data_IF_969615544858
#
_entry.id   IF_969615544858
#
_cell.length_a   1.000
_cell.length_b   1.000
_cell.length_c   1.000
_cell.angle_alpha   90.00
_cell.angle_beta   90.00
_cell.angle_gamma   90.00
#
_symmetry.space_group_name_H-M   'P 1'
#
loop_
_entity.id
_entity.type
_entity.pdbx_description
1 polymer ?
#
# COMPACT_ATOMS: atom_id res chain seq x y z
N UNK A 1 36.03 14.79 -11.29
CA UNK A 1 34.88 15.76 -11.62
C UNK A 1 33.48 15.25 -11.53
N UNK A 2 32.88 15.57 -10.91
CA UNK A 2 31.54 15.09 -10.41
C UNK A 2 30.66 16.02 -11.02
N UNK A 3 29.94 15.96 -11.98
CA UNK A 3 29.00 17.05 -12.95
C UNK A 3 27.73 17.22 -11.84
N UNK A 4 27.12 18.23 -11.60
CA UNK A 4 26.00 18.54 -11.05
C UNK A 4 25.13 18.37 -12.12
N UNK A 5 23.88 17.68 -11.65
CA UNK A 5 22.91 17.43 -12.54
C UNK A 5 21.84 17.88 -11.05
N UNK A 6 21.20 18.11 -10.43
CA UNK A 6 20.01 18.97 -9.66
C UNK A 6 19.38 18.61 -10.78
N UNK A 7 18.23 17.74 -10.54
CA UNK A 7 17.04 17.50 -11.17
C UNK A 7 16.03 18.89 -11.62
N UNK A 8 16.03 19.67 -12.34
CA UNK A 8 14.60 20.54 -12.81
C UNK A 8 13.69 20.31 -12.54
N UNK A 9 13.32 20.70 -11.04
CA UNK A 9 11.41 21.09 -10.70
C UNK A 9 10.67 21.11 -11.36
N UNK A 10 11.06 22.28 -12.12
CA UNK A 10 9.96 22.93 -13.04
C UNK A 10 9.01 21.63 -13.84
N UNK A 11 9.11 21.09 -14.24
CA UNK A 11 8.20 19.88 -14.73
C UNK A 11 6.68 19.60 -13.78
N UNK A 12 6.87 19.74 -12.88
CA UNK A 12 6.29 18.86 -11.77
C UNK A 12 5.21 19.58 -11.63
N UNK A 13 3.52 19.57 -11.67
CA UNK A 13 2.71 20.54 -11.03
C UNK A 13 1.85 20.38 -9.09
N UNK A 14 2.69 19.19 -8.65
CA UNK A 14 2.80 18.92 -7.34
C UNK A 14 3.87 17.93 -7.21
N UNK A 15 4.80 18.25 -6.08
CA UNK A 15 5.49 17.06 -5.70
C UNK A 15 5.32 16.55 -4.21
N UNK A 16 4.92 15.66 -3.78
CA UNK A 16 4.72 14.75 -2.48
C UNK A 16 5.62 13.83 -2.13
N UNK A 17 5.46 13.30 -0.94
CA UNK A 17 6.08 12.19 0.12
C UNK A 17 4.99 10.94 0.35
N UNK A 18 5.49 9.91 0.03
CA UNK A 18 4.14 8.79 0.31
C UNK A 18 5.24 8.06 1.07
N UNK A 19 4.48 7.62 2.67
CA UNK A 19 5.01 6.25 3.09
C UNK A 19 4.10 5.03 3.70
N UNK A 20 4.86 4.02 3.31
CA UNK A 20 3.90 2.63 3.70
C UNK A 20 4.89 2.29 4.45
N UNK A 21 3.66 1.42 5.72
CA UNK A 21 5.09 1.06 6.52
C UNK A 21 3.43 0.45 7.52
N UNK A 22 4.36 -0.97 7.89
CA UNK A 22 3.36 -1.76 8.89
C UNK A 22 4.01 -1.61 10.07
N UNK A 23 3.33 -1.85 11.24
CA UNK A 23 4.14 -0.96 12.31
C UNK A 23 4.53 -2.37 13.54
N UNK A 24 3.72 -3.58 13.23
CA UNK A 24 3.82 -4.39 13.90
C UNK A 24 2.90 -4.08 15.46
N UNK A 25 1.46 -4.89 15.14
CA UNK A 25 0.86 -4.64 16.18
C UNK A 25 1.54 -5.31 17.87
N UNK A 26 1.08 -4.65 18.37
CA UNK A 26 1.22 -5.53 19.79
C UNK A 26 0.64 -6.60 19.92
N UNK A 27 -0.39 -7.06 19.59
CA UNK A 27 -0.76 -8.70 20.01
C UNK A 27 -0.11 -9.38 18.72
N UNK A 28 1.07 -9.48 17.96
CA UNK A 28 2.01 -10.13 17.36
C UNK A 28 2.87 -10.07 17.83
N UNK A 29 3.63 -9.31 18.17
CA UNK A 29 5.11 -8.90 18.93
C UNK A 29 5.15 -9.63 20.18
N UNK A 30 5.37 -10.92 19.83
CA UNK A 30 5.23 -11.98 20.85
C UNK A 30 6.58 -12.59 20.59
N UNK A 31 7.06 -13.03 22.10
CA UNK A 31 8.47 -13.82 21.93
C UNK A 31 8.16 -15.14 21.08
N UNK A 32 7.51 -15.79 21.29
CA UNK A 32 7.52 -17.20 19.96
C UNK A 32 8.03 -16.73 18.53
N UNK A 33 7.29 -16.02 18.45
CA UNK A 33 7.93 -15.25 17.07
C UNK A 33 9.42 -14.30 16.81
N UNK A 34 9.55 -13.69 18.28
CA UNK A 34 10.69 -12.54 17.86
C UNK A 34 11.45 -12.84 18.99
N UNK A 35 11.72 -14.34 19.29
CA UNK A 35 12.54 -14.83 20.46
C UNK A 35 13.81 -14.27 20.54
N UNK A 36 14.32 -13.73 19.42
CA UNK A 36 15.71 -13.19 19.21
C UNK A 36 15.53 -11.47 20.15
N UNK A 37 14.69 -10.68 19.90
CA UNK A 37 14.66 -9.86 20.50
C UNK A 37 14.20 -9.81 22.08
N UNK A 38 14.80 -8.22 22.83
CA UNK A 38 14.67 -8.77 24.40
C UNK A 38 13.28 -8.66 24.58
N UNK A 39 12.65 -9.16 25.71
CA UNK A 39 11.19 -8.52 25.94
C UNK A 39 10.93 -7.35 25.97
N UNK A 40 11.85 -6.59 26.69
CA UNK A 40 11.54 -4.67 27.22
C UNK A 40 11.60 -4.22 25.86
N UNK A 41 11.89 -4.69 24.50
CA UNK A 41 12.22 -3.92 23.51
C UNK A 41 11.02 -4.18 22.67
N UNK A 42 9.90 -5.36 22.87
CA UNK A 42 9.06 -5.93 22.46
C UNK A 42 7.74 -5.04 23.02
N UNK A 43 8.04 -4.63 23.86
CA UNK A 43 6.67 -4.20 24.64
C UNK A 43 6.21 -3.03 24.14
N UNK A 44 4.73 -2.97 23.60
CA UNK A 44 4.77 -1.51 22.74
C UNK A 44 4.82 -0.24 23.69
N UNK A 45 4.91 0.07 24.50
CA UNK A 45 5.18 1.43 25.30
C UNK A 45 6.15 1.64 25.15
N UNK A 46 7.86 0.55 24.59
CA UNK A 46 8.63 1.07 24.36
C UNK A 46 8.82 1.09 22.87
N UNK A 47 8.32 0.01 21.68
CA UNK A 47 8.16 0.31 20.40
C UNK A 47 7.46 1.28 19.98
N UNK A 48 6.15 2.15 20.47
CA UNK A 48 5.53 2.96 19.77
C UNK A 48 6.17 4.46 19.69
N UNK A 49 7.08 4.79 20.47
CA UNK A 49 7.92 5.67 20.88
C UNK A 49 8.93 6.09 19.43
N UNK A 50 9.20 4.49 19.09
CA UNK A 50 10.69 4.37 17.74
C UNK A 50 9.66 4.23 16.59
N UNK A 51 8.67 3.89 16.99
CA UNK A 51 7.59 3.91 15.83
C UNK A 51 7.69 5.23 15.03
N UNK A 52 7.12 6.07 16.00
CA UNK A 52 6.32 7.52 16.27
C UNK A 52 7.86 8.39 15.48
N UNK A 53 8.43 8.28 16.16
CA UNK A 53 9.80 8.97 15.62
C UNK A 53 10.19 8.94 14.19
N UNK A 54 9.93 7.55 13.93
CA UNK A 54 10.55 7.41 12.45
C UNK A 54 9.16 7.77 11.53
N UNK A 55 8.01 7.84 11.65
CA UNK A 55 7.31 8.23 11.03
C UNK A 55 7.19 10.14 11.25
N UNK A 56 7.20 10.22 12.04
CA UNK A 56 7.72 12.38 12.16
C UNK A 56 9.12 12.29 11.81
N UNK A 57 9.88 11.72 11.62
CA UNK A 57 11.00 11.64 10.90
C UNK A 57 11.40 11.87 9.08
N UNK A 58 10.58 10.73 8.94
CA UNK A 58 10.43 11.41 7.34
C UNK A 58 9.50 12.29 6.62
N UNK A 59 8.14 12.42 8.15
CA UNK A 59 7.58 13.80 7.77
C UNK A 59 6.95 13.84 6.22
N UNK A 60 6.48 12.34 5.62
CA UNK A 60 6.14 11.86 4.79
C UNK A 60 4.75 12.42 3.99
N UNK A 61 4.23 13.15 3.13
CA UNK A 61 3.33 14.12 2.84
C UNK A 61 1.77 13.22 3.08
N UNK A 62 2.17 12.25 2.65
CA UNK A 62 0.62 10.91 3.03
C UNK A 62 1.44 9.63 3.50
N UNK A 63 0.84 9.15 4.43
CA UNK A 63 0.98 8.11 5.13
C UNK A 63 0.34 6.82 5.36
N UNK A 64 0.00 5.80 5.08
CA UNK A 64 -0.33 4.92 5.29
C UNK A 64 0.54 3.59 5.97
N UNK A 65 -0.53 3.27 7.04
CA UNK A 65 0.13 2.39 7.88
C UNK A 65 -0.53 0.88 8.18
N UNK A 66 -0.24 -0.30 8.32
CA UNK A 66 -0.73 -1.36 8.92
C UNK A 66 -0.30 -2.19 10.01
N UNK A 67 -1.39 -2.92 10.29
CA UNK A 67 -1.60 -3.33 11.69
C UNK A 67 -0.99 -2.09 12.72
N UNK A 68 -2.21 -1.18 12.68
CA UNK A 68 -2.91 0.08 13.63
C UNK A 68 -3.54 -0.86 14.57
N UNK A 69 -3.50 -0.66 15.79
CA UNK A 69 -4.48 -1.49 16.88
C UNK A 69 -5.64 -0.37 16.95
N UNK A 70 -6.90 -0.52 16.68
CA UNK A 70 -8.02 0.67 17.05
C UNK A 70 -7.54 1.52 17.62
N UNK A 71 -7.59 0.83 19.15
CA UNK A 71 -7.14 2.06 20.48
C UNK A 71 -5.99 2.80 20.06
N UNK A 72 -4.93 2.62 19.72
CA UNK A 72 -3.67 3.39 19.35
C UNK A 72 -3.75 4.12 18.38
N UNK A 73 -4.91 3.88 17.28
CA UNK A 73 -4.80 5.23 16.55
C UNK A 73 -5.95 6.49 17.00
N UNK A 74 -6.99 6.01 18.17
CA UNK A 74 -7.12 7.59 18.46
C UNK A 74 -6.52 7.82 19.55
N UNK A 75 -6.20 7.19 20.09
CA UNK A 75 -4.91 7.72 21.49
C UNK A 75 -3.73 8.10 20.93
N UNK A 76 -3.18 7.90 20.44
CA UNK A 76 -1.96 7.74 20.13
C UNK A 76 -1.35 8.47 18.69
N UNK A 77 -1.59 7.87 17.55
CA UNK A 77 -1.38 8.01 16.53
C UNK A 77 -1.81 9.27 15.56
N UNK A 78 -3.21 9.10 15.70
CA UNK A 78 -3.63 10.32 15.51
C UNK A 78 -3.64 11.84 16.39
N UNK A 79 -4.02 12.00 17.30
CA UNK A 79 -3.17 12.83 17.77
C UNK A 79 -2.16 13.34 18.10
N UNK A 80 -1.05 12.72 18.15
CA UNK A 80 0.13 13.12 18.19
C UNK A 80 0.65 13.50 16.24
N UNK A 81 -0.20 13.04 15.15
CA UNK A 81 0.35 13.30 14.02
C UNK A 81 -0.55 14.78 13.55
N UNK A 82 -1.52 14.54 13.91
CA UNK A 82 -2.68 16.64 14.55
C UNK A 82 -1.32 17.94 14.77
N UNK A 83 -0.69 16.91 15.49
CA UNK A 83 0.65 18.15 16.11
C UNK A 83 1.27 18.53 15.10
N UNK A 84 1.80 18.10 14.26
CA UNK A 84 1.97 17.88 12.89
C UNK A 84 1.48 18.26 11.88
N UNK A 85 0.54 18.95 12.11
CA UNK A 85 -0.34 19.07 10.73
C UNK A 85 -0.75 17.79 10.04
N UNK A 86 -1.03 16.68 10.40
CA UNK A 86 -2.24 15.54 9.71
C UNK A 86 -3.27 15.62 10.20
N UNK A 87 -4.04 15.05 9.45
CA UNK A 87 -5.28 14.58 9.56
C UNK A 87 -5.44 13.16 9.05
N UNK A 88 -5.69 11.88 9.96
CA UNK A 88 -6.14 10.71 9.19
C UNK A 88 -7.61 9.77 9.62
N UNK A 89 -7.36 8.79 8.20
CA UNK A 89 -8.64 7.78 8.54
C UNK A 89 -7.97 6.19 9.24
N UNK A 90 -9.33 5.75 9.90
CA UNK A 90 -8.83 4.54 10.26
C UNK A 90 -9.92 3.44 9.79
N UNK A 91 -9.57 1.78 9.75
CA UNK A 91 -10.33 0.99 9.89
C UNK A 91 -10.04 0.01 10.20
N UNK A 92 -10.48 -0.81 11.42
CA UNK A 92 -10.29 -2.45 11.81
C UNK A 92 -10.20 -3.68 11.05
N UNK A 93 -10.07 -3.91 10.93
CA UNK A 93 -10.32 -5.76 10.88
C UNK A 93 -11.55 -6.15 10.88
N UNK A 94 -12.35 -6.79 10.21
CA UNK A 94 -13.71 -6.81 9.99
C UNK A 94 -14.29 -7.72 11.12
N UNK A 95 -13.38 -8.43 11.78
CA UNK A 95 -13.93 -9.32 12.97
C UNK A 95 -14.09 -8.64 14.33
N UNK A 96 -13.80 -7.14 13.98
CA UNK A 96 -14.40 -6.03 14.86
C UNK A 96 -15.73 -5.80 15.32
N UNK A 97 -16.31 -6.22 14.40
CA UNK A 97 -17.96 -6.12 14.22
C UNK A 97 -18.61 -7.37 15.46
N UNK A 98 -17.84 -8.40 15.38
CA UNK A 98 -18.39 -9.83 16.05
C UNK A 98 -17.74 -9.78 17.71
N UNK A 99 -17.21 -8.54 17.92
CA UNK A 99 -16.24 -8.68 19.27
C UNK A 99 -16.94 -7.95 20.01
N UNK A 100 -16.47 -7.30 21.18
CA UNK A 100 -17.34 -6.80 22.43
C UNK A 100 -16.43 -5.28 21.88
N UNK A 101 -16.69 -4.00 22.51
CA UNK A 101 -16.07 -3.41 23.29
C UNK A 101 -14.91 -3.08 23.32
N UNK A 102 -14.67 -3.92 24.92
CA UNK A 102 -13.31 -3.89 25.04
C UNK A 102 -12.11 -4.47 24.10
N UNK A 103 -12.44 -5.77 23.37
CA UNK A 103 -11.83 -6.18 22.78
C UNK A 103 -11.38 -5.50 21.74
N UNK A 104 -12.45 -5.17 20.69
CA UNK A 104 -12.10 -3.91 19.80
C UNK A 104 -11.41 -3.22 19.66
N UNK A 105 -10.79 -2.38 21.19
CA UNK A 105 -9.79 -1.46 20.95
C UNK A 105 -8.23 -2.50 20.57
N UNK A 106 -8.29 -3.41 20.78
CA UNK A 106 -7.10 -4.56 20.21
C UNK A 106 -6.87 -4.91 18.56
N UNK A 107 -8.33 -4.57 18.05
CA UNK A 107 -8.55 -5.56 16.83
C UNK A 107 -6.80 -4.44 15.79
N UNK A 108 -6.40 -4.83 14.95
CA UNK A 108 -5.74 -3.96 14.29
C UNK A 108 -6.24 -3.93 13.04
N UNK A 109 -5.82 -2.64 11.61
CA UNK A 109 -6.32 -2.30 10.66
C UNK A 109 -5.34 -1.82 10.19
N UNK A 110 -6.25 -1.04 9.42
CA UNK A 110 -5.17 0.55 8.00
C UNK A 110 -5.50 1.47 8.45
N UNK A 111 -4.81 2.17 8.74
CA UNK A 111 -4.75 3.70 8.67
C UNK A 111 -4.27 4.78 6.95
N UNK A 112 -4.50 5.68 6.90
CA UNK A 112 -4.32 6.71 6.29
C UNK A 112 -4.11 8.07 6.84
N UNK A 113 -2.78 8.63 6.52
CA UNK A 113 -3.08 10.07 7.27
C UNK A 113 -2.20 10.92 6.02
N UNK A 114 -2.78 12.10 5.85
CA UNK A 114 -2.14 13.13 4.84
C UNK A 114 -2.11 14.43 5.67
N UNK A 115 -1.20 14.97 4.78
CA UNK A 115 -1.10 16.78 5.50
C UNK A 115 -2.53 17.54 4.90
N UNK A 116 -2.42 18.44 5.91
CA UNK A 116 -4.06 18.77 6.27
C UNK A 116 -3.76 20.16 5.22
N UNK A 117 -2.59 20.63 5.12
CA UNK A 117 -2.03 22.21 4.01
C UNK A 117 -2.15 21.83 2.17
N UNK A 118 -1.68 20.15 2.45
CA UNK A 118 -1.78 19.85 0.82
C UNK A 118 -2.47 18.80 -0.04
N UNK A 119 -3.37 18.10 1.17
CA UNK A 119 -4.73 17.43 0.69
C UNK A 119 -5.67 17.54 1.88
N UNK A 120 -7.31 17.60 1.02
CA UNK A 120 -8.09 17.48 1.93
C UNK A 120 -9.06 16.08 1.49
N UNK A 121 -9.65 15.40 2.64
CA UNK A 121 -10.37 14.13 2.59
C UNK A 121 -11.54 14.41 1.71
N UNK A 122 -11.90 14.25 0.58
CA UNK A 122 -13.29 13.81 -0.15
C UNK A 122 -14.42 13.01 0.18
N UNK A 123 -13.86 11.87 0.32
CA UNK A 123 -14.27 10.32 0.46
C UNK A 123 -13.39 9.29 1.19
N UNK A 124 -13.76 8.62 2.63
CA UNK A 124 -13.33 6.88 2.24
C UNK A 124 -14.01 6.15 1.80
N UNK A 125 -13.34 4.88 2.04
CA UNK A 125 -14.09 3.40 1.04
C UNK A 125 -13.49 2.56 2.31
N UNK A 126 -14.17 1.60 2.87
CA UNK A 126 -13.58 0.50 3.38
C UNK A 126 -14.10 -0.86 2.17
N UNK A 127 -12.77 -1.79 2.26
CA UNK A 127 -12.94 -2.93 1.57
C UNK A 127 -12.97 -3.78 2.45
N UNK A 128 -13.93 -4.94 2.26
CA UNK A 128 -13.87 -5.74 3.17
C UNK A 128 -14.34 -6.95 2.72
N UNK A 129 -12.71 -8.04 2.25
CA UNK A 129 -12.58 -8.85 1.29
C UNK A 129 -13.53 -10.34 1.49
N UNK A 130 -13.98 -10.52 2.78
CA UNK A 130 -14.77 -11.93 3.42
C UNK A 130 -16.31 -10.89 2.74
N UNK A 131 -16.69 -9.96 2.74
CA UNK A 131 -18.08 -9.43 1.91
C UNK A 131 -17.93 -9.61 0.33
N UNK A 132 -17.21 -9.02 -0.08
CA UNK A 132 -16.92 -9.50 -1.36
C UNK A 132 -16.93 -11.12 -1.93
N UNK A 133 -15.75 -11.68 -1.28
CA UNK A 133 -15.61 -13.35 -1.59
C UNK A 133 -17.32 -14.33 -0.89
N UNK A 134 -17.94 -13.69 -0.10
CA UNK A 134 -19.09 -13.95 0.13
C UNK A 134 -20.42 -12.80 -1.16
N UNK A 135 -20.34 -12.19 -1.67
CA UNK A 135 -21.15 -12.28 -2.64
C UNK A 135 -20.74 -12.29 -3.94
N UNK A 136 -19.50 -12.66 -3.91
CA UNK A 136 -19.02 -13.04 -5.68
C UNK A 136 -18.36 -14.66 -5.91
N UNK A 137 -19.47 -15.37 -4.68
CA UNK A 137 -18.71 -17.32 -4.16
C UNK A 137 -19.16 -17.60 -5.52
N UNK A 138 -20.47 -17.72 -6.24
CA UNK A 138 -21.03 -17.93 -7.29
C UNK A 138 -20.78 -19.74 -7.37
N UNK A 139 -21.21 -20.29 -6.26
CA UNK A 139 -20.62 -21.57 -6.25
C UNK A 139 -19.78 -22.00 -5.84
N UNK A 140 -18.44 -21.04 -5.81
CA UNK A 140 -17.23 -21.67 -5.63
C UNK A 140 -17.08 -22.29 -3.90
N UNK A 141 -16.72 -23.64 -3.84
CA UNK A 141 -16.71 -23.57 -2.35
C UNK A 141 -15.49 -23.31 -1.87
N UNK A 142 -14.42 -23.22 -2.97
CA UNK A 142 -12.84 -22.49 -2.48
C UNK A 142 -13.22 -20.97 -1.87
N UNK A 143 -13.67 -20.18 -2.67
CA UNK A 143 -14.07 -18.84 -2.39
C UNK A 143 -14.70 -18.90 -0.99
N UNK A 144 -16.35 -19.56 -0.77
CA UNK A 144 -16.39 -20.00 0.84
C UNK A 144 -15.73 -20.28 2.18
N UNK A 145 -14.68 -20.93 1.84
CA UNK A 145 -13.99 -22.33 2.50
C UNK A 145 -12.62 -21.69 2.69
N UNK A 146 -12.00 -21.26 1.78
CA UNK A 146 -10.46 -20.59 1.52
C UNK A 146 -10.49 -18.72 1.98
N UNK A 147 -11.35 -18.07 0.90
CA UNK A 147 -10.85 -16.82 0.59
C UNK A 147 -12.32 -15.55 2.11
N UNK A 148 -13.62 -16.56 1.89
CA UNK A 148 -14.75 -15.79 2.70
C UNK A 148 -14.26 -15.46 4.51
N UNK A 149 -13.59 -16.59 5.16
CA UNK A 149 -13.38 -16.79 6.14
C UNK A 149 -11.97 -15.70 6.70
N UNK A 150 -11.42 -14.80 5.82
CA UNK A 150 -10.25 -14.10 6.32
C UNK A 150 -11.08 -12.60 6.31
N UNK A 151 -10.69 -12.37 7.26
CA UNK A 151 -10.75 -11.16 8.34
C UNK A 151 -10.36 -9.50 7.32
N UNK A 152 -9.48 -9.94 6.34
CA UNK A 152 -8.34 -9.01 6.29
C UNK A 152 -9.55 -7.63 4.87
N UNK A 153 -8.71 -6.71 5.16
CA UNK A 153 -9.59 -5.08 4.77
C UNK A 153 -8.40 -4.80 3.89
N UNK A 154 -9.10 -3.49 2.93
CA UNK A 154 -8.25 -2.54 2.46
C UNK A 154 -9.17 -1.29 3.15
N UNK A 155 -8.30 -0.03 2.54
CA UNK A 155 -8.81 0.97 3.07
C UNK A 155 -8.47 2.14 1.91
N UNK A 156 -9.42 3.43 1.74
CA UNK A 156 -9.20 4.18 0.64
C UNK A 156 -9.39 5.57 1.01
N UNK A 157 -8.75 6.39 0.42
CA UNK A 157 -9.51 7.47 0.60
C UNK A 157 -8.70 8.58 -0.46
N UNK A 158 -10.14 8.87 -0.96
CA UNK A 158 -10.02 10.13 -2.69
C UNK A 158 -9.66 11.46 -2.06
N UNK A 159 -8.50 11.97 -1.68
CA UNK A 159 -8.18 13.07 -1.67
C UNK A 159 -8.18 14.49 -2.76
N UNK A 160 -8.62 15.52 -2.25
CA UNK A 160 -8.47 16.77 -3.11
C UNK A 160 -7.01 17.44 -2.92
N UNK A 161 -6.65 17.88 -4.33
CA UNK A 161 -4.89 18.68 -3.85
C UNK A 161 -5.23 19.56 -3.61
N UNK A 162 -4.60 20.84 -2.58
CA UNK A 162 -4.89 22.04 -1.90
C UNK A 162 -4.32 22.67 -2.89
N UNK A 163 -4.25 23.92 -3.19
CA UNK A 163 -3.30 25.07 -3.42
C UNK A 163 -2.01 25.29 -3.12
N UNK A 164 -1.66 24.98 -1.42
CA UNK A 164 -0.32 24.72 -1.18
C UNK A 164 0.66 23.58 -1.91
N UNK A 165 -0.27 22.23 -2.43
CA UNK A 165 0.81 21.46 -3.24
C UNK A 165 1.16 21.68 -3.83
N UNK A 166 0.41 23.04 -4.73
CA UNK A 166 1.18 23.36 -6.22
C UNK A 166 2.56 24.09 -6.08
N UNK A 167 3.54 23.77 -7.26
CA UNK A 167 4.87 24.73 -7.34
C UNK A 167 4.62 25.56 -7.28
N UNK A 168 5.96 26.38 -7.87
CA UNK A 168 5.55 28.02 -8.67
C UNK A 168 4.64 28.25 -9.91
N UNK A 169 4.20 27.00 -10.52
CA UNK A 169 3.48 26.67 -11.97
C UNK A 169 2.17 26.57 -10.92
N UNK A 170 1.12 27.08 -11.37
CA UNK A 170 -0.40 26.76 -10.87
C UNK A 170 -1.11 25.81 -11.97
N UNK A 171 -1.33 24.55 -11.73
CA UNK A 171 -1.89 23.78 -13.05
C UNK A 171 -3.07 24.39 -13.80
N UNK A 172 -3.44 23.39 -15.15
CA UNK A 172 -4.68 24.05 -16.17
C UNK A 172 -5.62 24.10 -14.76
N UNK A 173 -6.72 24.10 -14.94
CA UNK A 173 -7.89 23.95 -14.26
C UNK A 173 -8.62 22.35 -14.40
N UNK A 174 -8.34 22.20 -15.54
CA UNK A 174 -8.70 20.56 -15.36
C UNK A 174 -7.87 19.74 -14.76
N UNK A 175 -6.41 19.92 -14.28
CA UNK A 175 -5.89 18.97 -13.39
C UNK A 175 -5.62 19.55 -11.62
N UNK A 176 -6.21 20.95 -11.38
CA UNK A 176 -6.46 20.93 -10.25
C UNK A 176 -7.69 20.34 -9.75
N UNK A 177 -8.50 19.97 -10.22
CA UNK A 177 -9.57 19.31 -10.15
C UNK A 177 -9.31 17.39 -10.02
N UNK A 178 -8.16 16.96 -10.38
CA UNK A 178 -7.88 15.39 -10.81
C UNK A 178 -7.41 14.68 -8.97
N UNK A 179 -8.68 14.14 -8.40
CA UNK A 179 -8.07 13.87 -7.34
C UNK A 179 -7.30 12.66 -6.98
N UNK A 180 -6.59 12.10 -5.72
CA UNK A 180 -5.72 10.92 -5.87
C UNK A 180 -6.48 10.34 -5.07
N UNK A 181 -6.42 8.89 -5.36
CA UNK A 181 -7.00 7.68 -4.98
C UNK A 181 -6.26 6.86 -4.30
N UNK A 182 -6.14 6.95 -2.90
CA UNK A 182 -4.80 6.85 -1.97
C UNK A 182 -5.39 5.28 -0.93
N UNK A 183 -4.54 4.14 -1.94
CA UNK A 183 -5.34 3.05 -1.25
C UNK A 183 -4.11 2.34 -0.02
N UNK A 184 -4.41 1.48 0.95
CA UNK A 184 -3.66 1.05 1.98
C UNK A 184 -3.96 -0.31 2.15
N UNK A 185 -3.84 -1.88 2.21
CA UNK A 185 -4.38 -3.20 2.20
C UNK A 185 -3.54 -3.72 3.32
N UNK A 186 -3.61 -4.54 4.15
CA UNK A 186 -3.04 -5.31 4.73
C UNK A 186 -3.53 -6.95 4.51
N UNK A 187 -2.91 -7.75 3.18
CA UNK A 187 -3.39 -8.47 2.38
C UNK A 187 -3.10 -9.84 3.66
N UNK A 188 -3.74 -11.14 3.59
CA UNK A 188 -3.27 -12.37 3.97
C UNK A 188 -1.94 -13.28 4.01
N UNK A 189 -1.36 -13.65 5.37
CA UNK A 189 -0.21 -13.64 5.62
C UNK A 189 0.07 -14.97 5.18
N UNK A 190 -0.18 -15.99 5.18
CA UNK A 190 0.14 -17.37 5.23
C UNK A 190 0.37 -17.66 3.42
N UNK A 191 1.49 -18.40 3.17
CA UNK A 191 2.35 -18.52 2.31
C UNK A 191 1.58 -19.74 1.00
N UNK A 192 0.45 -20.60 2.80
CA UNK A 192 -0.14 -21.31 1.46
C UNK A 192 -1.53 -20.99 0.84
N UNK A 193 -1.87 -19.65 0.96
CA UNK A 193 -2.80 -19.53 0.43
C UNK A 193 -2.55 -18.07 -0.55
N UNK A 194 -1.83 -17.90 -1.26
CA UNK A 194 -1.53 -17.12 -2.66
C UNK A 194 -2.80 -16.91 -3.30
N UNK A 195 -3.77 -18.08 -3.27
CA UNK A 195 -4.48 -18.16 -4.24
C UNK A 195 -5.50 -16.83 -3.50
N UNK A 196 -6.03 -17.04 -1.99
CA UNK A 196 -6.59 -15.95 -1.37
C UNK A 196 -6.02 -14.63 -1.56
N UNK A 197 -4.70 -14.15 -1.06
CA UNK A 197 -3.96 -13.10 -1.43
C UNK A 197 -4.11 -12.72 -2.82
N UNK A 198 -3.98 -13.58 -3.95
CA UNK A 198 -4.34 -12.91 -5.36
C UNK A 198 -6.13 -12.69 -5.66
N UNK A 199 -6.77 -13.34 -4.80
CA UNK A 199 -8.70 -12.90 -4.64
C UNK A 199 -8.91 -11.58 -4.51
N UNK A 200 -8.56 -11.66 -3.35
CA UNK A 200 -8.32 -10.45 -2.04
C UNK A 200 -8.00 -8.91 -3.25
N UNK A 201 -6.95 -9.09 -3.76
CA UNK A 201 -6.42 -7.72 -4.77
C UNK A 201 -7.60 -7.72 -6.01
N UNK A 202 -8.06 -9.20 -6.52
CA UNK A 202 -8.89 -8.85 -7.62
C UNK A 202 -10.49 -8.42 -7.10
N UNK A 203 -10.63 -8.27 -6.35
CA UNK A 203 -11.95 -8.14 -5.35
C UNK A 203 -12.02 -6.21 -5.16
N UNK A 204 -10.85 -6.35 -4.76
CA UNK A 204 -10.70 -4.53 -4.30
C UNK A 204 -11.03 -3.39 -5.26
N UNK A 205 -10.58 -3.73 -6.67
CA UNK A 205 -11.26 -3.19 -7.83
C UNK A 205 -12.66 -2.69 -7.88
N UNK A 206 -13.71 -3.27 -7.39
CA UNK A 206 -15.30 -3.36 -7.57
C UNK A 206 -15.48 -2.38 -6.25
N UNK A 207 -15.50 -2.11 -5.28
CA UNK A 207 -15.93 -0.76 -4.12
C UNK A 207 -15.70 0.40 -4.56
N UNK A 208 -15.34 0.96 -5.50
CA UNK A 208 -15.23 1.84 -5.53
C UNK A 208 -16.30 2.31 -6.80
N UNK A 209 -17.75 2.25 -5.91
CA UNK A 209 -19.21 2.87 -6.25
C UNK A 209 -19.33 4.57 -5.64
N UNK A 210 -18.51 5.16 -6.25
CA UNK A 210 -18.20 6.55 -6.18
C UNK A 210 -18.91 7.19 -7.85
N UNK A 211 -18.96 8.17 -7.68
CA UNK A 211 -19.68 8.92 -8.55
C UNK A 211 -18.72 9.19 -9.36
N UNK A 212 -19.46 8.80 -11.13
CA UNK A 212 -18.99 8.70 -12.64
C UNK A 212 -17.64 9.74 -12.78
N UNK A 213 -16.36 8.96 -11.86
CA UNK A 213 -15.17 9.47 -12.10
C UNK A 213 -14.51 8.29 -13.30
N UNK A 214 -14.31 8.36 -14.37
CA UNK A 214 -13.44 8.02 -15.58
C UNK A 214 -12.26 7.84 -14.70
N UNK A 215 -11.71 6.36 -14.70
CA UNK A 215 -10.44 5.68 -14.51
C UNK A 215 -9.36 6.86 -15.00
N UNK A 216 -9.10 7.13 -16.20
CA UNK A 216 -8.69 8.14 -16.57
C UNK A 216 -8.50 9.31 -15.84
N UNK A 217 -9.28 10.22 -14.87
CA UNK A 217 -9.62 11.21 -14.24
C UNK A 217 -8.76 11.08 -12.81
N UNK A 218 -8.46 9.64 -12.65
CA UNK A 218 -7.93 9.60 -11.17
C UNK A 218 -6.16 9.68 -10.96
N UNK A 219 -5.57 9.82 -10.47
CA UNK A 219 -4.21 9.23 -9.94
C UNK A 219 -4.66 8.52 -8.59
N UNK A 220 -3.98 6.95 -8.73
CA UNK A 220 -3.74 6.35 -8.26
C UNK A 220 -2.62 5.94 -7.28
N UNK A 221 -2.64 5.33 -5.72
CA UNK A 221 -1.68 5.22 -5.14
C UNK A 221 -1.82 3.91 -4.47
N UNK A 222 -1.20 2.77 -4.61
CA UNK A 222 -1.59 2.11 -3.70
C UNK A 222 -0.79 1.20 -3.54
N UNK A 223 -0.66 0.99 -1.57
CA UNK A 223 0.37 0.76 -0.56
C UNK A 223 -0.24 -0.52 0.20
N UNK A 224 0.72 -1.15 0.77
CA UNK A 224 -0.20 -2.34 1.56
C UNK A 224 1.50 -2.94 2.23
N UNK A 225 0.87 -3.90 2.88
CA UNK A 225 1.98 -5.16 3.25
C UNK A 225 1.05 -6.28 2.36
N UNK A 226 1.59 -6.48 1.55
CA UNK A 226 0.99 -7.87 0.80
C UNK A 226 0.89 -9.20 0.49
N UNK A 227 2.16 -9.28 1.85
CA UNK A 227 2.65 -10.56 2.04
C UNK A 227 3.32 -11.35 0.75
N UNK A 228 3.13 -10.84 -0.12
CA UNK A 228 3.53 -11.41 -1.28
C UNK A 228 5.34 -11.27 -2.29
N UNK A 229 5.56 -12.07 -2.62
CA UNK A 229 6.96 -12.02 -2.95
C UNK A 229 6.88 -11.00 -4.39
N UNK A 230 8.07 -10.86 -4.89
CA UNK A 230 8.10 -9.77 -6.24
C UNK A 230 7.75 -10.74 -7.53
N UNK A 231 8.13 -12.07 -7.00
CA UNK A 231 7.69 -13.34 -8.58
C UNK A 231 6.54 -13.89 -8.23
N UNK A 232 5.48 -13.58 -7.33
CA UNK A 232 4.19 -14.10 -7.05
C UNK A 232 3.05 -13.39 -8.36
N UNK A 233 2.16 -14.32 -8.14
CA UNK A 233 0.98 -13.82 -9.23
C UNK A 233 0.39 -12.22 -8.59
N UNK A 234 0.25 -12.09 -7.23
CA UNK A 234 0.09 -11.04 -6.98
C UNK A 234 0.62 -9.54 -7.64
N UNK A 235 2.04 -9.97 -7.36
CA UNK A 235 2.83 -8.44 -7.96
C UNK A 235 2.78 -8.89 -9.33
N UNK A 236 2.78 -9.80 -10.10
CA UNK A 236 2.91 -10.26 -11.31
C UNK A 236 1.09 -8.97 -12.53
N UNK A 237 0.34 -9.66 -11.22
CA UNK A 237 -1.47 -8.84 -11.53
C UNK A 237 -1.25 -7.71 -11.88
N UNK A 238 -0.93 -7.00 -10.60
CA UNK A 238 -0.70 -5.40 -10.41
C UNK A 238 0.76 -5.05 -11.49
N UNK A 239 1.81 -5.58 -11.79
CA UNK A 239 2.29 -4.38 -12.82
C UNK A 239 1.86 -4.92 -14.09
N UNK A 240 1.59 -5.77 -14.84
CA UNK A 240 1.37 -6.96 -16.16
C UNK A 240 0.19 -6.20 -16.27
N UNK A 241 -0.57 -5.72 -15.35
CA UNK A 241 -2.21 -5.57 -15.45
C UNK A 241 -3.57 -6.68 -16.32
N UNK A 242 -2.55 -7.48 -15.96
CA UNK A 242 -3.35 -9.00 -16.62
C UNK A 242 -2.48 -10.58 -15.59
N UNK A 243 -3.05 -11.57 -15.24
CA UNK A 243 -2.89 -12.65 -15.30
C UNK A 243 -3.67 -14.02 -16.13
N UNK A 244 -3.42 -14.76 -16.08
CA UNK A 244 -3.94 -15.99 -16.54
C UNK A 244 -5.00 -16.79 -15.48
N UNK A 245 -5.91 -16.82 -16.00
CA UNK A 245 -6.41 -17.78 -15.05
C UNK A 245 -6.18 -19.28 -14.32
N UNK A 246 -5.06 -19.92 -15.52
CA UNK A 246 -4.83 -20.63 -14.88
C UNK A 246 -3.07 -20.65 -13.79
N UNK A 247 -2.79 -19.51 -13.55
CA UNK A 247 -2.18 -19.06 -13.18
C UNK A 247 -1.24 -20.16 -11.86
N UNK A 248 -0.41 -20.55 -11.69
CA UNK A 248 -0.28 -21.28 -10.61
C UNK A 248 -0.86 -21.32 -9.08
N UNK A 249 -0.75 -19.80 -8.54
CA UNK A 249 -1.31 -19.47 -7.39
C UNK A 249 -2.29 -19.61 -7.65
N UNK A 250 -3.45 -20.03 -8.08
CA UNK A 250 -4.66 -20.48 -8.38
C UNK A 250 -4.99 -21.33 -7.82
N UNK A 251 -3.70 -22.49 -7.38
CA UNK A 251 -3.45 -24.09 -6.66
C UNK A 251 -4.44 -24.72 -7.44
N UNK A 252 -5.18 -24.74 -8.85
CA UNK A 252 -5.69 -25.80 -10.13
C UNK A 252 -7.27 -25.41 -9.55
N UNK A 253 -7.71 -24.49 -8.36
CA UNK A 253 -9.30 -24.75 -7.33
C UNK A 253 -10.00 -23.48 -7.95
N UNK A 254 -11.34 -24.04 -7.95
CA UNK A 254 -12.66 -23.45 -8.58
C UNK A 254 -13.07 -22.10 -8.51
N UNK A 255 -11.98 -21.25 -9.31
CA UNK A 255 -12.02 -19.99 -9.03
C UNK A 255 -12.25 -19.08 -10.51
N UNK A 256 -12.48 -20.11 -11.40
CA UNK A 256 -12.75 -19.74 -12.90
C UNK A 256 -14.25 -19.75 -13.03
N UNK A 257 -15.11 -19.81 -12.55
CA UNK A 257 -16.02 -19.34 -13.08
C UNK A 257 -16.95 -18.48 -11.94
N UNK A 258 -16.23 -18.03 -10.51
CA UNK A 258 -15.94 -16.13 -10.08
C UNK A 258 -15.17 -15.62 -11.05
N UNK A 259 -13.96 -15.39 -11.27
CA UNK A 259 -13.43 -14.74 -11.99
C UNK A 259 -14.08 -14.31 -13.11
N UNK A 260 -14.60 -15.42 -13.91
CA UNK A 260 -15.13 -14.70 -15.28
C UNK A 260 -17.02 -14.40 -15.21
N UNK A 261 -17.12 -14.59 -14.25
CA UNK A 261 -18.40 -14.01 -13.51
C UNK A 261 -18.56 -12.45 -12.60
N UNK A 262 -17.58 -12.31 -12.26
CA UNK A 262 -16.33 -10.91 -12.13
C UNK A 262 -16.01 -10.02 -13.04
N UNK A 263 -15.85 -10.69 -13.95
CA UNK A 263 -15.34 -9.89 -15.18
C UNK A 263 -16.68 -9.82 -16.04
N UNK A 264 -17.63 -10.14 -16.29
CA UNK A 264 -18.80 -10.62 -16.99
C UNK A 264 -19.84 -10.02 -16.39
N UNK A 265 -19.85 -8.81 -15.08
CA UNK A 265 -20.46 -8.44 -14.55
C UNK A 265 -20.44 -6.72 -14.67
N UNK A 266 -21.75 -7.19 -15.97
CA UNK A 266 -21.98 -5.07 -16.59
C UNK A 266 -21.90 -4.14 -16.02
N UNK A 267 -21.68 -3.97 -14.66
CA UNK A 267 -21.84 -2.71 -14.05
C UNK A 267 -20.68 -1.47 -14.03
N UNK A 268 -19.51 -1.66 -14.52
CA UNK A 268 -18.38 -0.90 -14.26
C UNK A 268 -17.51 -1.31 -15.51
N UNK A 269 -17.30 -0.38 -16.56
CA UNK A 269 -16.58 -0.83 -17.70
C UNK A 269 -16.02 -2.13 -18.42
N UNK A 270 -16.45 -1.90 -19.37
CA UNK A 270 -16.69 -3.62 -20.67
C UNK A 270 -14.81 -3.43 -20.83
N UNK A 271 -14.14 -4.29 -20.61
CA UNK A 271 -12.83 -4.56 -21.58
C UNK A 271 -12.24 -5.57 -20.51
N UNK A 272 -12.73 -6.11 -19.12
CA UNK A 272 -11.77 -6.42 -18.31
C UNK A 272 -11.49 -8.00 -18.32
N UNK A 273 -12.20 -8.82 -19.58
CA UNK A 273 -11.91 -9.82 -19.87
C UNK A 273 -12.23 -10.79 -21.29
N UNK A 274 -10.57 -10.68 -21.88
CA UNK A 274 -10.93 -11.77 -22.99
C UNK A 274 -11.09 -13.03 -22.69
N UNK A 275 -12.44 -13.62 -22.71
CA UNK A 275 -12.71 -15.21 -22.53
C UNK A 275 -12.45 -15.52 -23.25
N UNK A 276 -11.95 -15.75 -24.49
CA UNK A 276 -10.94 -16.39 -25.51
C UNK A 276 -9.88 -16.54 -25.41
N UNK A 277 -8.93 -15.81 -24.68
CA UNK A 277 -7.63 -15.71 -23.69
C UNK A 277 -7.30 -16.71 -22.78
N UNK A 278 -8.67 -16.67 -21.69
CA UNK A 278 -8.43 -17.30 -20.76
C UNK A 278 -7.32 -16.64 -19.64
N UNK A 279 -7.64 -14.94 -19.57
CA UNK A 279 -6.66 -14.15 -18.57
C UNK A 279 -7.82 -13.11 -18.34
N UNK A 280 -7.35 -12.79 -17.11
CA UNK A 280 -8.45 -11.52 -16.43
C UNK A 280 -7.37 -10.70 -15.82
N UNK A 281 -7.95 -9.25 -16.33
CA UNK A 281 -7.15 -8.04 -16.92
C UNK A 281 -7.32 -7.28 -15.86
N UNK A 282 -6.89 -6.03 -15.55
CA UNK A 282 -6.91 -4.43 -14.96
C UNK A 282 -6.90 -3.52 -15.64
N UNK A 283 -7.43 -2.66 -15.93
CA UNK A 283 -7.27 -1.09 -16.51
C UNK A 283 -6.23 -0.14 -16.08
N UNK A 284 -6.14 -0.58 -14.78
CA UNK A 284 -4.96 0.41 -13.73
C UNK A 284 -3.50 0.10 -14.72
N UNK A 285 -2.97 1.27 -15.25
CA UNK A 285 -1.60 1.11 -15.40
C UNK A 285 -0.66 1.12 -14.21
N UNK A 286 -0.25 0.44 -13.59
CA UNK A 286 0.43 0.54 -12.53
C UNK A 286 2.17 0.36 -12.24
N UNK A 287 2.53 1.14 -11.75
CA UNK A 287 4.68 0.85 -11.67
C UNK A 287 4.58 0.53 -10.45
N UNK A 288 5.60 -0.05 -9.69
CA UNK A 288 6.27 0.03 -7.89
C UNK A 288 7.08 1.24 -8.16
N UNK A 289 7.17 1.85 -7.03
CA UNK A 289 8.01 3.11 -6.73
C UNK A 289 9.98 2.68 -6.53
N UNK A 290 9.89 1.48 -5.97
CA UNK A 290 11.37 1.29 -5.85
C UNK A 290 11.43 -0.12 -6.68
N UNK A 291 12.77 -0.23 -7.50
CA UNK A 291 13.18 -1.43 -8.24
C UNK A 291 13.44 -2.70 -7.02
N UNK A 292 13.20 -3.70 -7.70
CA UNK A 292 13.43 -5.05 -6.57
C UNK A 292 14.87 -5.25 -6.35
N UNK A 293 15.60 -4.51 -6.95
CA UNK A 293 17.04 -4.72 -6.95
C UNK A 293 17.43 -3.68 -5.97
N UNK A 294 16.95 -2.62 -5.56
CA UNK A 294 17.26 -1.12 -4.86
C UNK A 294 17.25 -1.92 -3.41
N UNK A 295 16.03 -2.17 -3.06
CA UNK A 295 15.37 -2.71 -1.49
C UNK A 295 15.74 -4.61 -1.56
N UNK A 296 16.62 -5.09 -1.02
CA UNK A 296 16.48 -6.17 -0.97
C UNK A 296 15.66 -7.36 -0.01
N UNK A 297 14.65 -5.89 0.91
CA UNK A 297 13.78 -6.61 1.89
C UNK A 297 13.23 -5.40 2.38
N UNK A 298 11.82 -5.81 2.98
CA UNK A 298 10.77 -4.77 3.17
C UNK A 298 10.62 -5.87 4.78
N UNK A 299 10.56 -6.69 4.38
CA UNK A 299 10.35 -7.84 5.88
C UNK A 299 11.67 -8.26 6.31
N UNK A 300 12.09 -8.19 7.34
CA UNK A 300 13.92 -8.42 7.76
C UNK A 300 12.89 -9.15 9.48
N UNK A 301 12.71 -10.50 9.60
CA UNK A 301 13.00 -11.38 10.52
C UNK A 301 14.33 -12.33 10.71
N UNK A 302 14.27 -13.16 11.76
CA UNK A 302 15.15 -14.52 11.33
C UNK A 302 14.90 -15.09 10.52
N UNK A 303 13.63 -16.08 10.23
CA UNK A 303 13.10 -16.93 9.68
C UNK A 303 12.77 -16.35 8.32
N UNK A 304 12.58 -15.02 7.86
CA UNK A 304 12.13 -14.46 6.50
C UNK A 304 12.37 -13.33 6.52
N UNK A 305 13.44 -13.05 5.10
CA UNK A 305 13.50 -11.92 4.68
C UNK A 305 13.35 -11.38 3.25
N UNK A 306 12.52 -10.91 2.80
CA UNK A 306 11.76 -10.81 1.43
C UNK A 306 11.22 -8.71 1.23
N UNK A 307 11.11 -8.76 -0.20
CA UNK A 307 9.62 -7.46 -0.19
C UNK A 307 8.75 -8.03 -0.23
N UNK A 308 7.99 -7.76 0.47
CA UNK A 308 6.23 -7.97 0.47
C UNK A 308 5.24 -6.76 1.37
N UNK A 309 6.03 -5.55 1.07
CA UNK A 309 5.73 -4.30 1.11
C UNK A 309 5.76 -3.38 0.13
N UNK A 310 4.58 -2.97 -0.40
CA UNK A 310 4.74 -2.12 -1.47
C UNK A 310 4.16 -0.93 -1.89
N UNK A 311 4.80 -0.02 -2.91
CA UNK A 311 4.12 1.49 -3.08
C UNK A 311 4.02 0.96 -4.97
N UNK A 312 2.56 1.10 -5.24
CA UNK A 312 2.52 1.01 -6.76
C UNK A 312 1.78 2.55 -6.47
N UNK A 313 2.11 3.06 -8.05
CA UNK A 313 1.35 4.22 -8.69
C UNK A 313 0.95 4.02 -9.87
N UNK A 314 -0.20 5.18 -10.33
CA UNK A 314 -0.43 4.96 -11.51
C UNK A 314 0.56 5.41 -12.70
N UNK A 315 0.87 4.68 -13.62
CA UNK A 315 1.92 5.48 -14.47
C UNK A 315 1.68 6.66 -15.33
N UNK A 316 0.13 7.01 -15.53
CA UNK A 316 -0.30 7.99 -16.18
C UNK A 316 -0.50 9.25 -14.86
N UNK A 317 0.03 10.12 -15.09
CA UNK A 317 0.16 11.10 -14.21
C UNK A 317 0.91 11.46 -12.74
N UNK A 318 1.45 10.08 -12.30
CA UNK A 318 2.64 10.45 -11.60
C UNK A 318 3.70 9.65 -11.91
N UNK A 319 4.78 10.11 -11.70
CA UNK A 319 6.44 9.36 -11.50
C UNK A 319 7.48 9.74 -10.15
N UNK A 320 7.93 8.83 -10.20
CA UNK A 320 8.58 8.35 -9.09
C UNK A 320 9.73 8.86 -9.36
N UNK A 321 10.48 9.52 -8.42
CA UNK A 321 11.95 10.77 -8.39
C UNK A 321 12.89 10.14 -8.03
N UNK A 322 12.40 9.12 -6.06
CA UNK A 322 13.17 9.38 -5.51
C UNK A 322 12.91 7.75 -4.61
N UNK A 323 13.22 7.27 -3.82
CA UNK A 323 12.65 6.22 -3.00
C UNK A 323 13.79 6.07 -1.83
N UNK A 324 13.61 5.95 -0.36
CA UNK A 324 14.47 5.82 0.60
C UNK A 324 14.90 4.51 0.02
N UNK A 325 16.31 4.57 0.34
CA UNK A 325 17.19 3.25 0.33
C UNK A 325 17.41 2.41 1.40
N UNK A 326 17.55 1.19 1.42
CA UNK A 326 17.61 0.41 2.79
C UNK A 326 18.58 0.72 3.81
N UNK A 327 18.40 0.50 5.14
CA UNK A 327 19.51 0.59 5.88
C UNK A 327 20.69 -0.04 5.44
N UNK A 328 22.11 0.15 5.53
CA UNK A 328 23.47 -0.09 5.46
C UNK A 328 23.40 -1.98 5.61
N UNK A 329 23.26 -2.80 4.84
CA UNK A 329 23.56 -4.44 5.16
C UNK A 329 24.91 -3.91 6.15
N UNK A 330 26.26 -3.63 6.13
CA UNK A 330 27.17 -3.10 6.85
C UNK A 330 26.82 -3.09 8.52
N UNK A 331 25.78 -2.48 8.62
CA UNK A 331 25.35 -2.15 9.74
C UNK A 331 24.52 -2.92 10.50
N UNK A 332 23.64 -3.86 10.10
CA UNK A 332 23.40 -5.40 10.54
C UNK A 332 24.48 -6.44 11.00
N UNK A 333 25.16 -5.98 9.90
CA UNK A 333 26.67 -7.21 10.28
C UNK A 333 27.51 -6.82 11.75
N UNK A 334 27.22 -5.49 11.64
CA UNK A 334 28.48 -5.08 12.78
C UNK A 334 27.73 -5.03 13.97
N UNK A 335 26.54 -5.10 14.17
CA UNK A 335 25.51 -5.14 15.21
C UNK A 335 24.99 -6.21 15.51
N UNK A 336 25.22 -7.42 14.82
CA UNK A 336 24.97 -9.11 14.80
C UNK A 336 23.39 -8.77 14.69
N UNK A 337 22.78 -7.63 14.35
CA UNK A 337 21.33 -7.91 13.91
C UNK A 337 20.91 -8.75 13.18
N UNK A 338 20.20 -10.28 13.22
CA UNK A 338 19.47 -11.51 12.43
C UNK A 338 18.44 -11.03 12.33
N UNK A 339 17.67 -10.07 12.69
CA UNK A 339 16.35 -10.17 12.48
C UNK A 339 15.97 -8.90 12.96
N UNK A 340 14.17 -8.41 12.89
CA UNK A 340 13.71 -7.03 13.42
C UNK A 340 12.49 -7.67 13.85
N UNK A 341 11.99 -7.10 15.13
CA UNK A 341 12.44 -5.89 15.95
C UNK A 341 13.45 -5.81 16.49
N UNK A 342 13.96 -4.81 16.82
CA UNK A 342 15.28 -4.73 17.21
C UNK A 342 15.39 -3.02 18.52
N UNK A 343 16.13 -3.01 19.30
CA UNK A 343 16.10 -2.10 20.35
C UNK A 343 16.34 -0.87 19.62
N UNK A 344 16.93 -0.67 18.38
CA UNK A 344 16.95 0.58 17.56
C UNK A 344 15.88 0.34 16.19
N UNK A 345 15.33 -0.68 15.86
CA UNK A 345 14.21 -0.99 15.00
C UNK A 345 13.02 -1.54 15.46
N UNK A 346 11.87 -0.56 15.62
CA UNK A 346 10.93 -0.74 16.25
C UNK A 346 9.86 -1.63 15.64
N UNK A 347 10.27 -2.44 14.56
CA UNK A 347 8.84 -3.07 13.37
C UNK A 347 9.55 -3.95 13.12
N UNK A 348 9.12 -5.17 12.73
CA UNK A 348 9.82 -6.18 11.94
C UNK A 348 10.29 -5.65 10.28
N UNK A 349 9.69 -4.73 9.85
CA UNK A 349 9.87 -4.13 9.00
C UNK A 349 11.32 -2.57 9.40
N UNK A 350 12.71 -2.80 8.55
CA UNK A 350 13.72 -2.04 8.99
C UNK A 350 13.34 -0.86 8.78
N UNK A 351 12.85 -0.44 7.81
CA UNK A 351 12.68 1.20 7.13
C UNK A 351 10.91 1.05 6.84
N UNK A 352 10.17 2.54 7.10
CA UNK A 352 9.31 2.87 5.87
C UNK A 352 9.80 2.38 4.32
N UNK A 353 8.78 1.87 3.62
CA UNK A 353 8.86 2.63 2.00
C UNK A 353 8.35 3.79 1.89
N UNK A 354 9.31 4.48 1.71
CA UNK A 354 9.18 6.09 1.14
C UNK A 354 9.08 6.43 0.10
N UNK A 355 8.43 6.98 -0.56
CA UNK A 355 8.81 7.75 -2.08
C UNK A 355 8.25 9.22 -2.48
N UNK A 356 9.13 9.44 -3.12
CA UNK A 356 8.86 11.20 -3.40
C UNK A 356 8.50 10.90 -4.75
N UNK A 357 6.84 11.31 -5.09
CA UNK A 357 6.88 11.36 -6.48
C UNK A 357 5.92 12.55 -6.78
N UNK A 358 6.11 13.23 -8.39
CA UNK A 358 5.78 14.06 -8.58
C UNK A 358 4.53 14.04 -9.75
N UNK A 359 3.27 14.83 -9.98
CA UNK A 359 2.26 14.51 -10.90
C UNK A 359 2.91 15.12 -12.59
N UNK A 360 2.29 15.38 -13.35
CA UNK A 360 3.34 15.49 -14.44
C UNK A 360 1.91 15.68 -15.99
N UNK A 361 2.06 16.45 -17.28
CA UNK A 361 1.55 16.67 -17.97
C UNK A 361 1.23 16.37 -19.45
N UNK A 362 1.95 15.28 -19.96
CA UNK A 362 1.94 14.07 -21.18
C UNK A 362 3.32 13.26 -21.25
N UNK A 363 3.33 12.30 -21.91
CA UNK A 363 3.85 10.76 -21.93
C UNK A 363 5.27 11.35 -22.26
N UNK A 364 5.84 9.57 -21.50
CA UNK A 364 7.49 9.36 -21.62
C UNK A 364 8.18 8.77 -22.31
N UNK A 365 9.27 8.85 -22.35
CA UNK A 365 11.00 8.19 -22.53
C UNK A 365 11.49 8.58 -21.75
N UNK A 366 12.52 7.28 -21.69
CA UNK A 366 13.29 6.62 -20.14
C UNK A 366 14.65 7.71 -20.00
N UNK A 367 15.02 6.73 -18.71
CA UNK A 367 15.86 6.44 -17.69
C UNK A 367 16.33 7.22 -16.53
N UNK A 368 16.83 6.37 -15.52
CA UNK A 368 17.13 6.59 -14.01
C UNK A 368 17.99 7.38 -13.68
N UNK A 369 18.75 7.99 -12.43
CA UNK A 369 18.48 7.19 -10.96
C UNK A 369 18.80 8.36 -10.04
N UNK A 370 18.02 8.71 -9.27
CA UNK A 370 18.68 9.36 -8.12
C UNK A 370 18.42 10.88 -7.90
N UNK A 371 17.48 12.08 -8.13
CA UNK A 371 16.86 12.98 -7.24
C UNK A 371 15.17 13.62 -7.77
N UNK A 372 14.39 14.52 -7.20
CA UNK A 372 13.26 14.81 -7.60
C UNK A 372 13.35 15.41 -8.52
N UNK A 373 13.00 15.05 -9.61
CA UNK A 373 12.15 15.48 -10.59
C UNK A 373 12.81 15.85 -12.08
N UNK A 374 13.58 15.35 -13.06
CA UNK A 374 13.59 16.08 -14.68
C UNK A 374 13.25 15.35 -15.75
N UNK A 375 12.87 15.84 -16.69
CA UNK A 375 13.14 16.13 -17.91
C UNK A 375 12.75 17.18 -19.06
N UNK A 376 14.24 17.94 -19.46
CA UNK A 376 13.83 18.84 -20.25
C UNK A 376 13.26 19.78 -21.00
N UNK A 377 13.87 20.93 -21.12
CA UNK A 377 12.97 22.30 -22.35
C UNK A 377 13.91 22.37 -23.69
N UNK A 378 13.48 21.69 -24.62
CA UNK A 378 13.94 21.64 -25.70
C UNK A 378 14.82 20.59 -26.28
#
# INVERSE_FOLDING_TARGET
MISDLSPNLSNFTSIYTVMCYNVLCDKYATRQMYGYCPPWALEWNFRKKGIMEEVKRYSADIITLQEVETDQFFNYFLPELKKDGYDGIFSPKSRAKHMTESERKYVDGCAIFWRTTKFTLVKEHLIEFNQLAMANHDGSEDMLNRVMPKDNIGLAALLHTNEAAWGESYPDKSQVCQPILVCTAHIHWDPEFCDVKLMQIIEERRSTGGPKLDIHDIHLLLCGDLNSLPDSGVVEFLMKGSISMDHPDFKGLGYKTPLQKIALSKSHNAGLVNTSANIYTHSFRLAATYGFSVMPYTNYTYDFKGIIDYIFHSVNGIRTLGVLGPIDPEWFTNHKVVGCPHPHIPSGKPLPTVSGTGAYSSTPSTTSEWVVAQVANN
#
